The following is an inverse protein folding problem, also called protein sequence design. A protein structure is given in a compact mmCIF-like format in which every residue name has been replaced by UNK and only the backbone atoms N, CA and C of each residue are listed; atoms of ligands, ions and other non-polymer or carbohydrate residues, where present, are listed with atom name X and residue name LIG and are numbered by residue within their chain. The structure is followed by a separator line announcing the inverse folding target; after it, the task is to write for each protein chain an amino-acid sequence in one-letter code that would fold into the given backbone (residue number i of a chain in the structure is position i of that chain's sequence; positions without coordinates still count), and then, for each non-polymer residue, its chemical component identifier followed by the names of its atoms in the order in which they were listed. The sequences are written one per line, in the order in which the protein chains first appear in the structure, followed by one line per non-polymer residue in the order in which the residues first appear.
data_IF_993331182504
#
_entry.id   IF_993331182504
#
_cell.length_a   1.000
_cell.length_b   1.000
_cell.length_c   1.000
_cell.angle_alpha   90.00
_cell.angle_beta   90.00
_cell.angle_gamma   90.00
#
_symmetry.space_group_name_H-M   'P 1'
#
loop_
_entity.id
_entity.type
_entity.pdbx_description
1 polymer ?
#
# COMPACT_ATOMS: atom_id res chain seq x y z
N UNK A 1 -15.16 2.39 18.03
CA UNK A 1 -13.96 2.26 19.08
C UNK A 1 -13.97 1.06 19.75
N UNK A 2 -13.79 0.14 19.98
CA UNK A 2 -13.73 -1.18 20.72
C UNK A 2 -11.97 -0.78 21.93
N UNK A 3 -13.10 -1.08 23.50
CA UNK A 3 -12.00 -0.99 24.69
C UNK A 3 -11.00 -1.61 23.94
N UNK A 4 -9.63 -1.69 24.69
CA UNK A 4 -8.69 -2.72 24.75
C UNK A 4 -8.02 -3.13 23.75
N UNK A 5 -8.67 -3.10 22.28
CA UNK A 5 -8.52 -3.84 21.27
C UNK A 5 -6.93 -3.39 20.67
N UNK A 6 -5.93 -4.05 20.24
CA UNK A 6 -4.41 -3.53 19.79
C UNK A 6 -4.47 -2.76 19.10
N UNK A 7 -3.99 -1.42 18.41
CA UNK A 7 -3.51 -0.52 17.61
C UNK A 7 -3.80 -1.63 16.00
N UNK A 8 -4.43 -1.06 15.07
CA UNK A 8 -4.86 -1.92 13.33
C UNK A 8 -5.60 -3.32 13.68
N UNK A 9 -5.96 -3.84 14.83
CA UNK A 9 -6.13 -5.10 14.79
C UNK A 9 -7.67 -5.35 14.14
N UNK A 10 -8.37 -4.20 13.48
CA UNK A 10 -9.09 -3.78 12.20
C UNK A 10 -8.33 -2.24 11.66
N UNK A 11 -8.32 -2.76 10.62
CA UNK A 11 -7.76 -2.30 9.59
C UNK A 11 -8.51 -1.53 7.77
N UNK A 12 -8.64 -0.39 8.05
CA UNK A 12 -9.07 -0.56 6.19
C UNK A 12 -8.13 -0.19 5.71
N UNK A 13 -8.08 -0.52 3.92
CA UNK A 13 -6.99 -0.60 2.83
C UNK A 13 -7.18 0.19 2.01
N UNK A 14 -6.57 1.16 1.73
CA UNK A 14 -7.09 1.84 0.47
C UNK A 14 -6.05 1.94 -0.68
N UNK A 15 -6.11 1.67 -1.79
CA UNK A 15 -5.27 2.11 -3.18
C UNK A 15 -5.39 3.54 -3.85
N UNK A 16 -4.59 4.41 -3.60
CA UNK A 16 -4.65 5.62 -4.44
C UNK A 16 -3.68 5.99 -5.36
N UNK A 17 -3.59 6.14 -6.77
CA UNK A 17 -2.64 6.23 -7.79
C UNK A 17 -3.61 5.65 -8.88
N UNK A 18 -2.92 5.30 -10.36
CA UNK A 18 -1.08 5.37 -10.47
C UNK A 18 -0.52 6.50 -10.39
N UNK A 19 0.50 6.72 -9.85
CA UNK A 19 1.78 7.23 -10.52
C UNK A 19 3.19 6.92 -10.87
N UNK A 20 2.74 7.88 -12.49
CA UNK A 20 3.86 6.92 -12.98
C UNK A 20 5.37 7.31 -12.94
N UNK A 21 6.79 7.03 -12.18
CA UNK A 21 7.43 7.10 -11.54
C UNK A 21 8.35 6.59 -13.18
N UNK A 22 9.97 7.34 -12.99
CA UNK A 22 10.92 6.95 -13.71
C UNK A 22 12.15 6.09 -13.05
N UNK A 23 11.88 4.69 -13.32
CA UNK A 23 12.66 3.67 -12.35
C UNK A 23 14.52 3.53 -13.03
N UNK A 24 14.27 3.77 -14.10
CA UNK A 24 15.60 4.05 -15.53
C UNK A 24 15.18 4.95 -16.29
N UNK A 25 16.57 5.27 -17.43
CA UNK A 25 16.95 6.05 -18.14
C UNK A 25 15.61 5.83 -19.43
N UNK A 26 15.26 4.71 -19.26
CA UNK A 26 14.26 3.89 -20.88
C UNK A 26 12.85 3.26 -19.78
N UNK A 27 12.78 3.79 -18.58
CA UNK A 27 11.87 2.64 -18.07
C UNK A 27 11.17 3.20 -16.85
N UNK A 28 9.84 3.25 -17.18
CA UNK A 28 8.85 4.03 -15.96
C UNK A 28 8.02 2.56 -15.28
N UNK A 29 7.33 3.00 -14.48
CA UNK A 29 6.80 2.00 -13.31
C UNK A 29 5.48 2.48 -13.13
N UNK A 30 4.26 1.61 -12.99
CA UNK A 30 3.23 2.50 -11.91
C UNK A 30 3.17 2.44 -10.70
N UNK A 31 3.34 2.89 -9.85
CA UNK A 31 3.08 2.79 -8.27
C UNK A 31 1.74 3.44 -8.15
N UNK A 32 1.59 2.77 -6.94
CA UNK A 32 0.26 3.17 -5.65
C UNK A 32 0.36 3.73 -4.47
N UNK A 33 -0.13 4.68 -4.22
CA UNK A 33 0.02 4.93 -2.50
C UNK A 33 -0.44 3.89 -1.70
N UNK A 34 -0.38 3.33 -0.70
CA UNK A 34 -1.56 2.72 0.31
C UNK A 34 -1.94 3.26 1.59
N UNK A 35 -3.24 3.45 1.53
CA UNK A 35 -3.43 3.93 3.18
C UNK A 35 -4.02 2.74 3.76
N UNK A 36 -3.23 2.37 5.02
CA UNK A 36 -3.74 1.92 6.05
C UNK A 36 -4.25 2.46 7.69
N UNK A 37 -5.83 2.48 7.19
CA UNK A 37 -6.47 3.31 8.21
C UNK A 37 -6.89 2.11 9.44
N UNK A 38 -6.41 2.41 10.79
CA UNK A 38 -6.54 1.95 12.16
C UNK A 38 -8.29 2.34 12.08
N UNK A 39 -9.25 1.36 12.14
CA UNK A 39 -10.35 1.72 12.39
C UNK A 39 -10.87 1.92 14.34
N UNK A 40 -9.71 1.84 14.65
CA UNK A 40 -10.18 1.67 16.64
C UNK A 40 -9.43 3.11 16.65
N UNK A 41 -8.51 3.45 16.13
CA UNK A 41 -7.83 4.87 16.59
C UNK A 41 -7.73 5.74 15.58
N UNK A 42 -8.18 5.63 14.64
CA UNK A 42 -8.09 6.48 13.27
C UNK A 42 -6.81 6.64 12.84
N UNK A 43 -5.52 6.22 13.72
CA UNK A 43 -3.99 6.61 12.87
C UNK A 43 -3.63 5.87 11.38
N UNK A 44 -3.10 6.30 10.99
CA UNK A 44 -2.79 6.65 9.27
C UNK A 44 -1.89 5.54 8.81
N UNK A 45 -1.22 4.46 8.38
CA UNK A 45 -0.03 4.20 8.05
C UNK A 45 -0.31 4.28 6.33
N UNK A 46 1.37 5.05 5.67
CA UNK A 46 1.07 5.27 4.50
C UNK A 46 2.61 4.28 3.66
N UNK A 47 2.16 3.77 2.90
CA UNK A 47 3.25 3.36 2.18
C UNK A 47 2.89 3.25 0.57
N UNK A 48 3.99 2.83 -0.09
CA UNK A 48 3.98 2.80 -1.72
C UNK A 48 4.01 1.32 -2.17
N UNK A 49 3.01 0.86 -3.03
CA UNK A 49 3.01 0.09 -3.56
C UNK A 49 3.83 -0.27 -5.07
N UNK A 50 4.37 -1.28 -4.96
CA UNK A 50 4.98 -1.48 -6.59
C UNK A 50 4.22 -1.71 -7.73
N UNK A 51 3.38 -2.31 -7.27
CA UNK A 51 2.01 -2.75 -8.04
C UNK A 51 0.33 -2.70 -7.53
N UNK A 52 -0.54 -3.00 -8.25
CA UNK A 52 -2.00 -3.43 -7.71
C UNK A 52 -2.37 -4.67 -7.94
N UNK A 53 -1.23 -5.42 -7.56
CA UNK A 53 -1.60 -7.38 -7.25
C UNK A 53 -1.86 -7.60 -6.24
N UNK A 54 -2.87 -8.78 -5.77
CA UNK A 54 -2.82 -9.73 -5.16
C UNK A 54 -1.84 -11.29 -5.21
N UNK A 55 -1.94 -11.28 -6.22
CA UNK A 55 -1.09 -12.62 -6.72
C UNK A 55 0.51 -12.25 -5.79
N UNK A 56 0.99 -13.08 -5.07
CA UNK A 56 2.38 -12.50 -5.02
C UNK A 56 3.20 -13.00 -6.42
N UNK A 57 3.76 -11.52 -6.89
CA UNK A 57 4.46 -11.36 -8.13
C UNK A 57 5.59 -11.96 -7.46
N UNK A 58 6.03 -13.00 -8.73
CA UNK A 58 7.22 -13.45 -8.84
C UNK A 58 8.02 -12.52 -8.95
N UNK A 59 8.90 -12.35 -8.29
CA UNK A 59 10.03 -11.26 -8.40
C UNK A 59 10.54 -11.89 -9.64
N UNK A 60 10.36 -11.45 -11.05
CA UNK A 60 11.17 -11.51 -12.39
C UNK A 60 12.78 -11.81 -11.80
N UNK A 61 12.94 -13.03 -11.60
CA UNK A 61 14.30 -13.33 -11.70
C UNK A 61 15.29 -12.92 -13.11
N UNK A 62 15.78 -11.67 -12.57
CA UNK A 62 16.38 -11.05 -13.26
C UNK A 62 17.83 -10.75 -12.53
#
# INVERSE_FOLDING_TARGET
MAPFTPPFYFTACDYFGPYIVKIRRNKTMKHYGVIFTCLNTRSVHLEVAVDCSTSLSEKNPR
#
